data_IF_284522711149
#
_entry.id   IF_284522711149
#
_cell.length_a   1.000
_cell.length_b   1.000
_cell.length_c   1.000
_cell.angle_alpha   90.00
_cell.angle_beta   90.00
_cell.angle_gamma   90.00
#
_symmetry.space_group_name_H-M   'P 1'
#
loop_
_entity.id
_entity.type
_entity.pdbx_description
1 polymer ?
#
# COMPACT_ATOMS: atom_id res chain seq x y z
N UNK A 1 14.47 28.73 28.34
CA UNK A 1 14.80 27.73 29.46
C UNK A 1 14.47 26.29 28.74
N UNK A 2 13.37 26.15 27.96
CA UNK A 2 12.94 24.70 28.03
C UNK A 2 13.83 23.92 26.44
N UNK A 3 13.69 24.67 25.61
CA UNK A 3 14.87 24.54 24.16
C UNK A 3 16.34 24.41 24.70
N UNK A 4 16.98 24.75 25.36
CA UNK A 4 18.30 24.63 25.65
C UNK A 4 19.02 23.15 26.94
N UNK A 5 17.43 22.75 27.49
CA UNK A 5 17.66 21.65 28.31
C UNK A 5 17.16 20.67 27.34
N UNK A 6 16.35 20.70 26.62
CA UNK A 6 16.35 19.57 25.18
C UNK A 6 17.44 18.93 24.29
N UNK A 7 18.30 20.36 23.72
CA UNK A 7 19.32 20.11 22.90
C UNK A 7 20.32 19.21 23.52
N UNK A 8 20.57 20.47 24.91
CA UNK A 8 22.24 19.08 26.02
C UNK A 8 21.07 17.69 25.99
N UNK A 9 20.06 17.59 26.64
CA UNK A 9 19.27 16.22 26.82
C UNK A 9 19.79 15.28 25.45
N UNK A 10 19.37 16.01 24.25
CA UNK A 10 19.41 15.02 22.72
C UNK A 10 21.19 14.90 23.07
N UNK A 11 22.03 15.90 22.94
CA UNK A 11 23.39 15.21 22.55
C UNK A 11 24.30 14.74 23.74
N UNK A 12 23.73 14.00 24.86
CA UNK A 12 24.16 13.22 25.56
C UNK A 12 23.71 12.00 25.40
N UNK A 13 22.34 11.75 24.85
CA UNK A 13 21.30 10.87 24.56
C UNK A 13 22.50 10.20 22.79
N UNK A 14 22.94 11.15 22.06
CA UNK A 14 23.44 10.85 20.84
C UNK A 14 24.89 10.35 21.43
N UNK A 15 25.48 10.85 22.19
CA UNK A 15 26.57 10.01 22.39
C UNK A 15 26.90 8.56 23.04
N UNK A 16 25.39 8.46 24.10
CA UNK A 16 25.01 6.30 24.69
C UNK A 16 25.37 6.15 23.21
N UNK A 17 23.94 6.44 22.21
CA UNK A 17 23.11 5.85 21.27
C UNK A 17 24.55 5.29 20.10
N UNK A 18 25.66 6.43 19.86
CA UNK A 18 27.30 6.06 19.48
C UNK A 18 27.95 5.07 20.05
N UNK A 19 27.50 4.76 21.32
CA UNK A 19 28.85 3.76 21.59
C UNK A 19 27.68 2.40 21.51
N UNK A 20 26.56 2.31 21.25
CA UNK A 20 26.13 0.84 21.25
C UNK A 20 25.73 1.39 19.69
N UNK A 21 26.28 0.31 18.94
CA UNK A 21 26.05 -0.23 17.27
C UNK A 21 24.74 -0.42 17.31
N UNK A 22 24.09 -1.38 17.85
CA UNK A 22 22.52 -1.53 17.67
C UNK A 22 21.86 -0.40 17.44
N UNK A 23 22.03 0.65 18.22
CA UNK A 23 21.14 1.98 17.86
C UNK A 23 21.37 2.75 16.77
N UNK A 24 22.71 2.80 16.29
CA UNK A 24 23.43 3.65 15.77
C UNK A 24 22.38 4.12 13.92
N UNK A 25 21.11 3.11 13.98
CA UNK A 25 20.00 3.43 12.81
C UNK A 25 19.19 4.62 13.62
N UNK A 26 19.20 4.43 14.85
CA UNK A 26 17.95 5.19 15.66
C UNK A 26 18.83 6.92 16.06
N UNK A 27 19.80 6.51 16.08
CA UNK A 27 20.55 7.83 16.42
C UNK A 27 20.63 9.03 15.40
N UNK A 28 20.48 8.18 14.24
CA UNK A 28 20.57 9.13 12.71
C UNK A 28 19.09 9.69 12.97
N UNK A 29 18.34 8.88 12.92
CA UNK A 29 16.99 9.32 12.86
C UNK A 29 16.70 10.70 14.13
N UNK A 30 17.06 10.07 15.01
CA UNK A 30 17.21 10.97 16.06
C UNK A 30 17.92 12.58 15.70
N UNK A 31 18.58 12.68 15.66
CA UNK A 31 19.84 13.64 14.85
C UNK A 31 19.19 14.45 13.54
N UNK A 32 18.79 13.60 12.99
CA UNK A 32 17.79 14.67 11.72
C UNK A 32 16.46 14.94 12.63
N UNK A 33 15.76 14.36 13.42
CA UNK A 33 14.49 15.01 14.20
C UNK A 33 14.97 16.29 14.52
N UNK A 34 15.77 16.32 14.96
CA UNK A 34 16.47 17.18 16.20
C UNK A 34 16.60 18.59 14.73
N UNK A 35 17.78 17.82 13.69
CA UNK A 35 17.62 19.27 12.88
C UNK A 35 16.39 19.96 12.45
N UNK A 36 15.88 18.96 11.93
CA UNK A 36 14.48 19.45 11.73
C UNK A 36 13.92 20.40 12.38
N UNK A 37 13.56 20.48 13.91
CA UNK A 37 13.03 21.12 15.03
C UNK A 37 13.51 22.05 15.35
N UNK A 38 14.66 22.30 15.41
CA UNK A 38 16.21 22.98 15.74
C UNK A 38 16.45 23.79 15.05
N UNK A 39 16.58 23.27 13.92
CA UNK A 39 17.53 24.16 12.48
C UNK A 39 19.20 24.20 13.04
N UNK A 40 19.27 23.31 13.93
CA UNK A 40 21.09 23.02 14.39
C UNK A 40 21.41 21.71 13.46
N UNK A 41 22.62 21.90 13.26
CA UNK A 41 23.18 20.55 12.35
C UNK A 41 23.48 19.97 13.83
N UNK A 42 22.97 18.38 13.40
CA UNK A 42 23.82 17.42 14.24
C UNK A 42 24.56 16.36 13.81
N UNK A 43 25.30 16.62 12.62
CA UNK A 43 26.08 16.16 11.62
C UNK A 43 24.97 14.88 10.42
N UNK A 44 23.71 15.34 10.42
CA UNK A 44 22.36 14.34 9.47
C UNK A 44 21.31 15.46 9.19
N UNK A 45 21.88 15.90 8.23
CA UNK A 45 20.87 17.00 7.35
C UNK A 45 19.85 16.69 6.68
N UNK A 46 20.31 14.71 5.70
CA UNK A 46 19.53 14.29 5.35
C UNK A 46 19.64 12.83 5.85
N UNK A 47 18.12 12.13 5.85
CA UNK A 47 17.76 10.90 6.52
C UNK A 47 17.94 9.70 5.35
N UNK A 48 19.14 8.87 5.56
CA UNK A 48 19.33 7.80 4.49
C UNK A 48 18.60 6.72 4.58
N UNK A 49 16.99 6.90 4.25
CA UNK A 49 16.48 5.31 4.47
C UNK A 49 16.98 4.40 4.34
N UNK A 50 18.39 3.73 3.16
CA UNK A 50 18.77 2.39 3.04
C UNK A 50 19.41 1.90 4.25
N UNK A 51 19.83 2.83 5.39
CA UNK A 51 20.17 2.26 6.44
C UNK A 51 19.33 1.51 7.53
N UNK A 52 18.04 1.29 6.77
CA UNK A 52 16.57 0.30 7.88
C UNK A 52 16.61 -0.55 6.83
N UNK A 53 17.08 -0.93 5.77
CA UNK A 53 17.20 -2.06 5.57
C UNK A 53 15.54 -2.35 4.73
N UNK A 54 14.86 -1.25 4.43
CA UNK A 54 13.77 -1.05 4.17
C UNK A 54 13.92 -1.20 2.46
N UNK A 55 14.00 -2.30 2.14
CA UNK A 55 13.87 -2.96 1.03
C UNK A 55 12.38 -2.82 0.76
N UNK A 56 11.82 -1.97 -0.15
CA UNK A 56 10.72 -1.38 -0.96
C UNK A 56 9.56 -1.26 -0.23
N UNK A 57 9.17 -0.03 -0.28
CA UNK A 57 7.95 0.34 0.37
C UNK A 57 7.10 -0.05 -0.57
N UNK A 58 7.40 0.05 -1.71
CA UNK A 58 6.89 -0.33 -3.56
C UNK A 58 5.92 -1.28 -3.35
N UNK A 59 6.65 -2.80 -2.22
CA UNK A 59 5.17 -3.75 -2.23
C UNK A 59 4.46 -3.63 -1.69
N UNK A 60 4.81 -2.81 -0.50
CA UNK A 60 3.47 -2.37 0.37
C UNK A 60 2.28 -1.12 -0.40
N UNK A 61 2.88 -0.45 -1.37
CA UNK A 61 1.93 0.20 -1.66
C UNK A 61 0.92 -0.14 -2.48
N UNK A 62 1.80 -1.56 -3.62
CA UNK A 62 1.59 -2.20 -4.86
C UNK A 62 0.10 -2.41 -5.06
N UNK A 63 -0.44 -3.24 -3.88
CA UNK A 63 -1.51 -4.15 -3.90
C UNK A 63 -2.56 -3.09 -3.36
N UNK A 64 -2.47 -2.97 -2.50
CA UNK A 64 -4.08 -1.99 -2.06
C UNK A 64 -4.30 -0.50 -2.20
N UNK A 65 -3.21 0.50 -3.24
CA UNK A 65 -3.62 1.61 -3.66
C UNK A 65 -4.47 1.88 -4.31
N UNK A 66 -5.84 2.91 -3.57
CA UNK A 66 -6.83 2.80 -4.08
C UNK A 66 -6.85 4.16 -5.25
N UNK A 67 -6.89 3.86 -6.52
CA UNK A 67 -7.35 4.99 -7.53
C UNK A 67 -7.80 5.89 -7.63
N UNK A 68 -9.17 5.74 -7.09
CA UNK A 68 -10.11 6.59 -6.85
C UNK A 68 -10.38 7.56 -5.34
N UNK A 69 -10.05 8.89 -6.04
CA UNK A 69 -9.78 10.26 -5.06
C UNK A 69 -11.39 10.61 -4.15
N UNK A 70 -11.37 10.79 -2.79
CA UNK A 70 -12.23 10.65 -2.09
C UNK A 70 -13.01 9.77 -1.58
N UNK A 71 -12.65 8.63 -1.74
CA UNK A 71 -12.64 7.21 -1.19
C UNK A 71 -11.81 7.12 0.53
N UNK A 72 -12.23 6.34 0.93
CA UNK A 72 -11.64 6.24 2.19
C UNK A 72 -10.58 5.37 1.85
N UNK A 73 -9.32 5.87 2.28
CA UNK A 73 -7.90 4.98 2.05
C UNK A 73 -7.47 5.48 0.81
N UNK A 74 -7.92 6.60 0.27
CA UNK A 74 -7.41 6.55 -1.31
C UNK A 74 -6.30 8.36 -0.84
N UNK A 75 -5.25 8.36 -1.61
CA UNK A 75 -4.38 9.48 -1.84
C UNK A 75 -5.80 10.53 -2.06
N UNK A 76 -5.46 11.74 -1.23
CA UNK A 76 -6.35 12.78 -1.94
C UNK A 76 -6.20 13.30 -3.15
N UNK A 77 -7.24 13.87 -3.63
CA UNK A 77 -7.47 14.59 -4.70
C UNK A 77 -6.37 15.84 -4.53
N UNK A 78 -5.04 15.89 -6.17
CA UNK A 78 -4.32 17.09 -5.70
C UNK A 78 -4.82 17.94 -6.35
N UNK A 79 -4.35 19.54 -6.01
CA UNK A 79 -4.50 20.52 -7.25
C UNK A 79 -3.46 20.55 -7.95
N UNK A 80 -4.23 21.74 -9.22
CA UNK A 80 -3.42 21.70 -10.21
C UNK A 80 -1.78 22.20 -10.39
N UNK A 81 -2.21 23.01 -9.43
CA UNK A 81 -0.24 23.62 -8.81
C UNK A 81 0.17 21.98 -8.45
N UNK A 82 0.16 21.15 -7.56
CA UNK A 82 0.62 20.13 -6.58
C UNK A 82 1.35 19.31 -8.21
N UNK A 83 0.60 19.08 -8.88
CA UNK A 83 0.36 18.23 -10.08
C UNK A 83 1.58 18.92 -11.26
N UNK A 84 1.54 19.98 -11.17
CA UNK A 84 2.54 20.86 -12.11
C UNK A 84 3.74 20.72 -11.29
N UNK A 85 3.98 20.89 -9.88
CA UNK A 85 5.24 20.84 -9.28
C UNK A 85 5.74 19.25 -9.29
N UNK A 86 4.72 18.09 -9.66
CA UNK A 86 5.16 17.05 -9.70
C UNK A 86 5.67 16.62 -10.87
N UNK A 87 5.19 16.76 -12.18
CA UNK A 87 5.32 16.93 -13.28
C UNK A 87 6.95 17.56 -13.43
N UNK A 88 6.62 18.92 -12.81
CA UNK A 88 8.25 19.80 -12.84
C UNK A 88 9.79 19.30 -12.13
N UNK A 89 9.18 18.46 -11.00
CA UNK A 89 10.32 17.99 -10.40
C UNK A 89 10.64 16.23 -10.82
N UNK A 90 9.93 15.74 -11.23
CA UNK A 90 10.23 14.21 -12.08
C UNK A 90 10.30 14.26 -13.42
N UNK A 91 9.97 14.95 -14.24
CA UNK A 91 9.59 14.80 -15.65
C UNK A 91 10.81 16.03 -16.39
N UNK A 92 11.20 15.55 -17.37
CA UNK A 92 11.84 16.88 -17.87
C UNK A 92 11.65 16.52 -19.55
N UNK A 93 12.05 17.71 -20.71
CA UNK A 93 12.01 17.45 -21.77
C UNK A 93 11.05 17.09 -22.72
N UNK A 94 10.97 16.16 -23.49
CA UNK A 94 9.51 15.47 -24.07
C UNK A 94 8.55 15.47 -23.00
N UNK A 95 8.96 14.72 -22.24
CA UNK A 95 7.75 13.96 -21.21
C UNK A 95 7.14 15.01 -20.23
N UNK A 96 8.37 16.08 -20.20
CA UNK A 96 7.25 17.26 -19.34
C UNK A 96 6.45 18.05 -20.32
N UNK A 97 6.74 18.18 -21.77
CA UNK A 97 6.14 19.24 -22.03
C UNK A 97 4.54 18.14 -22.70
N UNK A 98 4.87 17.09 -23.07
CA UNK A 98 3.39 16.14 -23.43
C UNK A 98 2.38 16.26 -22.05
N UNK A 99 3.05 15.63 -20.69
CA UNK A 99 2.83 15.93 -19.46
C UNK A 99 1.64 17.76 -19.49
N UNK A 100 2.53 18.51 -19.11
CA UNK A 100 2.27 19.83 -19.42
C UNK A 100 1.32 20.36 -20.45
N UNK A 101 1.05 19.75 -21.62
CA UNK A 101 -0.36 19.47 -22.46
C UNK A 101 -1.00 19.09 -22.12
N UNK A 102 -1.28 18.25 -21.26
CA UNK A 102 -2.47 17.39 -20.93
C UNK A 102 -2.87 17.98 -19.36
N UNK A 103 -2.46 18.85 -18.62
CA UNK A 103 -2.64 19.04 -17.06
C UNK A 103 -3.98 18.99 -17.36
N UNK A 104 -4.84 19.59 -17.97
CA UNK A 104 -6.43 19.81 -17.73
C UNK A 104 -7.37 18.61 -17.79
N UNK A 105 -6.53 17.88 -18.77
CA UNK A 105 -7.44 16.69 -18.80
C UNK A 105 -6.93 15.78 -17.47
N UNK A 106 -5.64 15.64 -16.75
CA UNK A 106 -5.39 14.97 -15.05
C UNK A 106 -6.41 15.87 -14.57
N UNK A 107 -6.74 17.20 -14.10
CA UNK A 107 -7.97 17.13 -13.54
C UNK A 107 -9.40 17.38 -13.78
N UNK A 108 -9.55 16.85 -15.14
CA UNK A 108 -10.97 16.47 -15.59
C UNK A 108 -11.28 15.52 -15.22
N UNK A 109 -10.42 14.43 -15.04
CA UNK A 109 -10.62 12.83 -14.82
C UNK A 109 -10.40 13.16 -13.48
N UNK A 110 -10.15 13.65 -12.24
CA UNK A 110 -10.33 13.93 -10.98
C UNK A 110 -11.46 13.97 -10.56
N UNK A 111 -11.96 15.46 -11.19
CA UNK A 111 -13.56 16.13 -11.05
C UNK A 111 -14.52 14.93 -11.22
N UNK A 112 -14.48 14.55 -12.55
CA UNK A 112 -15.67 14.22 -13.21
C UNK A 112 -15.65 12.53 -13.38
N UNK A 113 -14.30 11.68 -13.09
CA UNK A 113 -14.56 10.08 -13.06
C UNK A 113 -13.73 10.00 -11.59
N UNK A 114 -14.09 10.95 -11.08
CA UNK A 114 -12.89 10.24 -9.63
C UNK A 114 -11.56 9.59 -9.52
N UNK A 115 -11.11 9.46 -10.66
CA UNK A 115 -9.68 8.55 -11.24
C UNK A 115 -8.40 9.94 -10.78
N UNK A 116 -7.76 8.88 -9.78
CA UNK A 116 -6.42 9.66 -9.10
C UNK A 116 -5.53 10.02 -10.75
N UNK A 117 -5.28 11.40 -10.49
CA UNK A 117 -4.57 12.02 -11.74
C UNK A 117 -2.92 11.90 -11.44
N UNK A 118 -2.55 11.29 -10.32
CA UNK A 118 -0.72 11.14 -10.40
C UNK A 118 -1.08 9.37 -10.70
N UNK A 119 -1.69 8.49 -10.20
CA UNK A 119 -2.37 7.34 -10.94
C UNK A 119 -2.12 6.99 -12.68
N UNK A 120 -2.87 8.23 -13.44
CA UNK A 120 -2.86 8.02 -14.42
C UNK A 120 -1.66 8.39 -14.96
N UNK A 121 -0.63 9.63 -14.62
CA UNK A 121 0.66 10.22 -14.51
C UNK A 121 1.47 8.61 -15.06
N UNK A 122 1.35 8.07 -13.86
CA UNK A 122 1.76 6.71 -13.33
C UNK A 122 1.66 5.58 -13.79
N UNK A 123 0.81 5.62 -14.99
CA UNK A 123 0.88 4.58 -16.08
C UNK A 123 0.89 5.19 -17.07
N UNK A 124 0.86 6.63 -17.35
CA UNK A 124 1.80 6.72 -18.59
C UNK A 124 3.00 6.85 -18.86
N UNK A 125 3.56 6.78 -17.60
CA UNK A 125 4.74 6.50 -16.83
C UNK A 125 5.56 5.17 -17.49
N UNK A 126 4.28 4.58 -17.13
CA UNK A 126 4.63 2.87 -16.88
C UNK A 126 4.51 2.38 -18.36
N UNK A 127 3.62 2.73 -19.43
CA UNK A 127 3.40 2.25 -20.64
C UNK A 127 4.24 3.10 -21.74
N UNK A 128 4.44 4.18 -21.65
CA UNK A 128 5.11 5.04 -22.92
C UNK A 128 6.06 5.93 -22.34
N UNK A 129 6.36 5.98 -21.31
CA UNK A 129 7.70 7.04 -20.57
C UNK A 129 6.93 8.38 -20.57
N UNK A 130 5.73 8.41 -21.19
CA UNK A 130 4.70 9.37 -21.08
C UNK A 130 4.62 10.44 -22.46
N UNK A 131 5.18 9.18 -23.64
CA UNK A 131 4.91 9.47 -24.76
C UNK A 131 6.59 9.79 -25.81
N UNK A 132 7.22 9.37 -24.85
CA UNK A 132 8.75 9.36 -25.29
C UNK A 132 9.15 8.12 -25.85
N UNK A 133 8.95 7.01 -25.03
CA UNK A 133 9.15 5.49 -25.97
C UNK A 133 7.68 4.88 -25.92
N UNK A 134 7.59 4.80 -26.92
CA UNK A 134 6.48 3.59 -27.72
C UNK A 134 6.74 2.48 -27.80
N UNK A 135 7.66 1.53 -27.40
CA UNK A 135 7.68 0.41 -27.56
C UNK A 135 7.19 -0.55 -29.26
N UNK A 136 5.96 -0.69 -29.03
CA UNK A 136 4.83 -1.58 -30.43
C UNK A 136 4.56 -0.36 -31.28
N UNK A 137 4.11 0.81 -30.12
CA UNK A 137 2.97 1.48 -30.76
C UNK A 137 3.17 2.53 -31.23
N UNK A 138 2.51 3.07 -32.74
CA UNK A 138 3.04 4.22 -33.43
C UNK A 138 2.79 5.67 -33.09
N UNK A 139 3.69 6.62 -32.77
CA UNK A 139 3.67 7.91 -31.96
C UNK A 139 2.60 8.79 -32.29
N UNK A 140 2.35 8.33 -33.36
CA UNK A 140 0.99 9.59 -33.80
C UNK A 140 -0.72 8.89 -33.62
N UNK A 141 -0.64 7.57 -32.09
CA UNK A 141 -1.79 7.32 -32.05
C UNK A 141 -1.92 8.18 -30.95
N UNK A 142 -0.59 8.54 -30.18
CA UNK A 142 -0.97 9.93 -28.90
C UNK A 142 -1.80 8.54 -28.00
N UNK A 143 -1.29 7.29 -27.73
CA UNK A 143 -1.64 6.30 -26.67
C UNK A 143 -1.10 5.94 -25.62
N UNK A 144 -0.97 6.88 -24.64
CA UNK A 144 -0.06 6.87 -24.00
C UNK A 144 0.21 5.52 -22.67
N UNK A 145 -1.51 5.03 -22.91
CA UNK A 145 -1.99 4.11 -21.92
C UNK A 145 -1.95 2.85 -22.88
N UNK A 146 -1.39 2.32 -23.76
CA UNK A 146 -1.38 1.00 -24.56
C UNK A 146 -3.24 0.87 -24.58
N UNK A 147 -4.38 1.61 -24.99
CA UNK A 147 -5.31 0.92 -25.08
C UNK A 147 -5.73 0.54 -26.56
N UNK A 148 -6.06 -1.09 -26.69
CA UNK A 148 -6.70 -1.60 -27.60
C UNK A 148 -7.81 -1.47 -28.26
N UNK A 149 -8.31 -1.21 -29.33
CA UNK A 149 -9.59 -1.56 -29.87
C UNK A 149 -9.47 0.08 -30.61
N UNK A 150 -10.70 1.00 -30.81
CA UNK A 150 -11.01 1.74 -31.17
C UNK A 150 -11.40 3.04 -30.52
N UNK A 151 -11.33 4.20 -31.21
CA UNK A 151 -11.48 5.44 -30.38
C UNK A 151 -12.24 6.23 -31.87
N UNK A 152 -13.67 6.21 -31.69
CA UNK A 152 -14.21 7.00 -32.19
C UNK A 152 -14.02 6.27 -33.56
N UNK A 153 -13.91 5.74 -33.75
CA UNK A 153 -13.73 4.78 -35.54
C UNK A 153 -12.12 5.24 -36.29
N UNK A 154 -10.92 5.47 -35.31
CA UNK A 154 -9.76 5.45 -35.06
C UNK A 154 -8.96 4.55 -34.37
N UNK A 155 -8.51 3.69 -35.50
CA UNK A 155 -7.52 2.78 -34.68
C UNK A 155 -6.04 3.05 -35.73
N UNK A 156 -4.79 2.31 -35.48
CA UNK A 156 -3.84 1.85 -35.91
C UNK A 156 -3.05 0.44 -35.10
N UNK A 157 -2.98 -0.48 -35.84
CA UNK A 157 -2.94 -1.69 -35.70
C UNK A 157 -3.96 -2.67 -34.37
N UNK A 158 -4.59 -1.72 -34.53
CA UNK A 158 -5.58 -2.66 -33.20
C UNK A 158 -5.70 -1.34 -32.13
N UNK A 159 -4.50 -0.79 -31.97
CA UNK A 159 -4.21 0.38 -31.08
C UNK A 159 -5.40 1.80 -31.19
N UNK A 160 -6.15 2.21 -30.37
CA UNK A 160 -6.85 3.09 -30.35
C UNK A 160 -5.93 4.72 -30.60
N UNK A 161 -6.76 5.27 -32.02
CA UNK A 161 -5.96 6.80 -32.14
C UNK A 161 -6.45 7.47 -31.55
N UNK A 162 -5.91 8.95 -30.71
CA UNK A 162 -6.34 10.16 -30.48
C UNK A 162 -5.89 11.05 -30.77
N UNK A 163 -6.78 12.11 -31.07
CA UNK A 163 -6.73 13.69 -31.86
C UNK A 163 -5.32 14.08 -31.15
N UNK A 164 -5.30 13.87 -29.49
CA UNK A 164 -4.52 14.68 -28.61
C UNK A 164 -3.92 13.80 -28.02
N UNK A 165 -2.97 13.89 -26.62
CA UNK A 165 -3.04 13.47 -25.34
C UNK A 165 -3.60 13.78 -24.34
N UNK A 166 -4.43 14.72 -24.72
CA UNK A 166 -5.81 15.36 -23.90
C UNK A 166 -6.82 14.56 -23.42
N UNK A 167 -6.94 14.13 -25.18
CA UNK A 167 -8.26 12.95 -25.62
C UNK A 167 -8.09 11.68 -24.98
N UNK A 168 -6.94 11.28 -24.84
CA UNK A 168 -6.06 9.98 -24.53
C UNK A 168 -6.28 9.54 -23.17
N UNK A 169 -5.66 11.12 -22.27
CA UNK A 169 -6.09 11.12 -20.58
C UNK A 169 -7.98 10.95 -20.37
N UNK A 170 -8.45 11.91 -21.15
CA UNK A 170 -9.96 11.69 -20.86
C UNK A 170 -10.66 10.46 -21.15
N UNK A 171 -10.18 9.65 -22.05
CA UNK A 171 -10.91 8.24 -22.48
C UNK A 171 -10.23 7.45 -21.11
N UNK A 172 -8.96 7.17 -20.84
CA UNK A 172 -8.30 6.52 -20.02
C UNK A 172 -9.15 7.07 -18.44
N UNK A 173 -9.19 8.27 -18.17
CA UNK A 173 -10.23 8.53 -16.93
C UNK A 173 -11.26 8.08 -17.07
N UNK A 174 -12.14 8.21 -18.60
CA UNK A 174 -13.44 7.51 -18.28
C UNK A 174 -13.69 5.73 -18.26
N UNK A 175 -12.93 5.33 -18.96
CA UNK A 175 -12.16 3.93 -18.80
C UNK A 175 -12.12 3.20 -17.68
N UNK A 176 -11.26 3.91 -16.67
CA UNK A 176 -11.33 3.13 -15.62
C UNK A 176 -12.19 3.67 -14.42
N UNK A 177 -12.60 4.89 -14.60
CA UNK A 177 -13.66 5.38 -13.73
C UNK A 177 -14.90 4.97 -13.73
N UNK A 178 -15.00 4.41 -15.18
CA UNK A 178 -16.97 3.62 -15.30
C UNK A 178 -16.98 2.66 -15.96
N UNK A 179 -15.67 1.76 -16.35
CA UNK A 179 -16.17 0.41 -16.89
C UNK A 179 -16.26 -0.73 -15.76
N UNK A 180 -17.48 -1.69 -16.37
CA UNK A 180 -17.36 -2.36 -15.05
C UNK A 180 -16.23 -3.43 -15.40
N UNK A 181 -15.57 -3.25 -16.68
CA UNK A 181 -14.45 -4.62 -17.05
C UNK A 181 -13.28 -4.45 -15.95
N UNK A 182 -12.82 -3.12 -15.44
CA UNK A 182 -12.14 -2.80 -14.61
C UNK A 182 -12.75 -2.41 -12.73
N UNK A 183 -13.56 -2.34 -12.91
CA UNK A 183 -14.55 -1.91 -11.80
C UNK A 183 -15.64 -2.60 -11.01
N UNK A 184 -15.97 -3.34 -11.50
CA UNK A 184 -17.36 -4.27 -11.28
C UNK A 184 -17.73 -3.55 -9.46
N UNK A 185 -17.99 -2.08 -9.59
CA UNK A 185 -18.78 -1.39 -8.67
C UNK A 185 -18.12 -0.97 -7.32
N UNK A 186 -16.60 -1.81 -7.19
CA UNK A 186 -16.13 -1.69 -5.78
C UNK A 186 -14.78 -0.57 -5.73
N UNK A 187 -14.26 -1.18 -5.17
CA UNK A 187 -12.99 -0.45 -4.52
C UNK A 187 -11.97 -0.75 -5.68
N UNK A 188 -11.63 0.17 -6.16
CA UNK A 188 -10.60 -0.18 -7.09
C UNK A 188 -8.92 0.08 -7.01
N UNK A 189 -8.11 -0.88 -6.69
CA UNK A 189 -6.79 -0.54 -6.20
C UNK A 189 -5.97 -1.18 -7.61
N UNK A 190 -4.80 -0.61 -7.54
CA UNK A 190 -3.86 -0.47 -8.73
C UNK A 190 -3.53 -1.93 -8.81
N UNK A 191 -3.50 -3.17 -7.74
CA UNK A 191 -3.14 -4.26 -7.96
C UNK A 191 -4.34 -5.04 -9.20
N UNK A 192 -5.77 -4.60 -8.60
CA UNK A 192 -6.92 -5.30 -9.26
C UNK A 192 -6.62 -4.56 -10.49
N UNK A 193 -6.51 -3.34 -11.14
CA UNK A 193 -6.52 -2.89 -12.08
C UNK A 193 -5.14 -3.45 -13.10
N UNK A 194 -3.92 -3.84 -12.67
CA UNK A 194 -3.00 -4.59 -12.95
C UNK A 194 -3.48 -6.28 -13.60
N UNK A 195 -4.79 -6.63 -12.82
CA UNK A 195 -4.97 -8.21 -13.47
C UNK A 195 -5.47 -8.10 -14.26
N UNK A 196 -6.11 -7.33 -14.59
CA UNK A 196 -6.68 -7.22 -16.15
C UNK A 196 -6.30 -6.35 -17.16
N UNK A 197 -5.02 -4.86 -16.85
CA UNK A 197 -4.81 -4.05 -17.70
C UNK A 197 -3.49 -4.90 -18.65
N UNK A 198 -3.07 -5.41 -17.51
CA UNK A 198 -1.24 -6.48 -18.15
C UNK A 198 -1.23 -7.71 -17.12
N UNK A 199 -2.10 -8.92 -17.65
CA UNK A 199 -1.98 -9.95 -17.42
C UNK A 199 -0.53 -10.08 -16.97
N UNK A 200 0.24 -11.44 -16.19
CA UNK A 200 -0.98 -11.34 -14.68
C UNK A 200 -0.71 -10.18 -13.68
N UNK A 201 -0.46 -9.39 -13.71
CA UNK A 201 -0.57 -7.73 -13.18
C UNK A 201 0.42 -7.38 -12.42
N UNK A 202 1.42 -8.16 -11.52
CA UNK A 202 1.61 -7.98 -10.31
C UNK A 202 3.38 -7.32 -10.62
N UNK A 203 4.23 -7.51 -11.82
CA UNK A 203 5.31 -6.67 -12.09
C UNK A 203 4.64 -5.12 -12.39
N UNK A 204 3.59 -5.23 -13.15
CA UNK A 204 2.76 -3.83 -13.28
C UNK A 204 2.52 -3.13 -12.32
N UNK A 205 1.75 -3.17 -11.61
CA UNK A 205 1.29 -2.71 -10.07
C UNK A 205 2.26 -2.18 -9.44
N UNK A 206 3.65 -3.17 -9.50
CA UNK A 206 4.25 -2.88 -8.59
C UNK A 206 5.24 -1.57 -8.98
N UNK A 207 5.06 -1.83 -10.63
CA UNK A 207 5.90 -0.88 -11.22
C UNK A 207 5.06 0.88 -10.68
N UNK A 208 3.73 1.00 -11.68
CA UNK A 208 2.62 1.64 -11.50
C UNK A 208 2.67 2.99 -9.87
N UNK A 209 2.83 1.58 -8.70
CA UNK A 209 2.64 1.96 -7.54
C UNK A 209 3.58 2.85 -6.99
N UNK A 210 4.84 2.02 -7.46
CA UNK A 210 6.06 2.94 -7.01
C UNK A 210 6.52 3.85 -7.56
N UNK A 211 5.90 4.70 -8.99
CA UNK A 211 6.25 5.90 -9.89
C UNK A 211 4.63 6.92 -8.94
N UNK A 212 3.58 6.18 -8.40
CA UNK A 212 2.79 6.84 -7.79
C UNK A 212 3.22 7.50 -6.10
N UNK A 213 4.31 6.67 -5.30
CA UNK A 213 4.49 6.66 -4.35
C UNK A 213 5.69 7.76 -4.91
N UNK A 214 6.45 8.01 -5.86
CA UNK A 214 7.36 9.14 -5.50
C UNK A 214 7.24 10.16 -6.31
N UNK A 215 6.07 10.16 -7.20
CA UNK A 215 5.85 11.38 -7.08
C UNK A 215 4.92 12.31 -6.14
N UNK A 216 4.17 11.41 -5.42
CA UNK A 216 3.63 12.29 -3.77
C UNK A 216 4.64 12.66 -3.16
N UNK A 217 5.97 11.60 -2.46
CA UNK A 217 6.82 11.85 -1.62
C UNK A 217 7.82 13.02 -2.23
N UNK A 218 7.64 13.17 -4.13
CA UNK A 218 8.31 14.77 -4.44
C UNK A 218 7.65 15.58 -4.28
N UNK A 219 6.89 15.77 -3.67
CA UNK A 219 5.90 17.60 -2.65
C UNK A 219 5.95 16.99 -1.42
N UNK A 220 6.59 16.41 -0.99
CA UNK A 220 6.55 15.62 0.50
C UNK A 220 5.46 15.08 1.40
N UNK A 221 4.50 14.56 -0.25
CA UNK A 221 3.03 13.64 0.84
C UNK A 221 3.98 12.33 0.75
N UNK A 222 3.85 12.05 1.83
CA UNK A 222 3.87 10.24 2.09
C UNK A 222 1.95 9.03 2.00
N UNK A 223 2.69 8.43 1.24
CA UNK A 223 1.45 7.41 1.18
C UNK A 223 1.76 6.16 1.41
N UNK A 224 0.44 5.92 2.32
CA UNK A 224 0.35 4.64 2.70
C UNK A 224 -0.65 3.48 2.18
N UNK A 225 -0.56 1.92 2.32
CA UNK A 225 -1.05 1.44 1.40
C UNK A 225 -2.94 1.38 2.07
N UNK A 226 -3.81 1.22 1.70
CA UNK A 226 -5.07 1.65 1.51
C UNK A 226 -5.63 0.89 2.88
N UNK A 227 -6.78 2.00 3.12
CA UNK A 227 -7.35 1.20 4.08
C UNK A 227 -7.18 1.17 5.98
N UNK A 228 -5.72 1.50 6.21
CA UNK A 228 -5.30 1.64 7.07
C UNK A 228 -4.66 2.84 7.76
N UNK A 229 -4.29 3.09 8.97
CA UNK A 229 -3.74 3.83 9.77
C UNK A 229 -2.23 3.45 9.42
N UNK A 230 -1.34 4.40 10.07
CA UNK A 230 0.44 4.01 9.87
C UNK A 230 0.58 2.74 10.43
N UNK A 231 -0.56 2.31 11.64
CA UNK A 231 0.10 0.94 12.16
C UNK A 231 -0.35 -0.23 11.51
N UNK A 232 -1.74 -0.28 10.50
CA UNK A 232 -2.05 -1.20 10.02
C UNK A 232 -1.00 -1.57 8.67
N UNK A 233 -0.62 -0.48 8.46
CA UNK A 233 0.39 -0.24 7.08
C UNK A 233 1.86 -1.33 7.64
N UNK A 234 1.84 -0.73 9.00
CA UNK A 234 3.12 -1.43 9.83
C UNK A 234 3.01 -2.88 9.62
N UNK A 235 2.00 -3.34 10.13
CA UNK A 235 1.52 -4.62 10.43
C UNK A 235 1.70 -5.29 8.82
N UNK A 236 1.19 -4.99 7.95
CA UNK A 236 0.91 -5.47 6.45
C UNK A 236 2.79 -5.59 5.91
N UNK A 237 3.53 -4.61 6.62
CA UNK A 237 4.90 -4.58 5.79
C UNK A 237 5.95 -5.53 6.70
N UNK A 238 5.36 -6.05 7.66
CA UNK A 238 5.71 -7.07 8.55
C UNK A 238 5.43 -8.21 7.65
N UNK A 239 4.42 -8.09 7.82
CA UNK A 239 3.45 -9.28 7.38
C UNK A 239 4.52 -10.53 5.88
N UNK A 240 4.46 -8.94 4.57
CA UNK A 240 4.73 -9.28 3.82
C UNK A 240 6.58 -9.54 3.69
N UNK A 241 7.20 -8.93 4.47
CA UNK A 241 8.76 -9.31 4.69
C UNK A 241 9.18 -9.28 6.07
N UNK A 242 8.57 -10.10 6.80
CA UNK A 242 8.77 -11.24 8.06
C UNK A 242 9.95 -11.68 7.99
N UNK A 243 10.54 -12.49 7.21
CA UNK A 243 12.03 -12.65 7.26
C UNK A 243 13.10 -11.87 7.32
N UNK A 244 12.64 -10.58 6.77
CA UNK A 244 13.65 -9.47 6.60
C UNK A 244 13.42 -9.05 8.23
N UNK A 245 12.58 -9.01 9.13
CA UNK A 245 11.95 -8.43 10.54
C UNK A 245 12.78 -9.94 11.61
N UNK A 246 13.40 -10.85 11.33
CA UNK A 246 13.55 -12.09 11.94
C UNK A 246 12.79 -12.92 12.61
N UNK A 247 11.24 -13.07 11.71
CA UNK A 247 10.18 -13.76 12.09
C UNK A 247 10.74 -15.00 11.07
N UNK A 248 10.67 -15.97 12.01
CA UNK A 248 10.72 -17.50 11.49
C UNK A 248 9.07 -18.07 11.26
N UNK A 249 8.73 -18.72 9.85
CA UNK A 249 7.73 -18.77 9.34
C UNK A 249 7.75 -20.47 9.37
N UNK A 250 8.18 -21.02 10.84
CA UNK A 250 7.82 -22.17 11.10
C UNK A 250 6.55 -22.96 10.78
N UNK A 251 6.78 -24.02 10.28
CA UNK A 251 5.25 -24.93 9.88
C UNK A 251 4.55 -25.48 11.27
N UNK A 252 3.07 -25.58 10.98
CA UNK A 252 2.40 -25.14 12.93
C UNK A 252 2.51 -24.12 14.00
N UNK A 253 3.00 -23.23 13.71
CA UNK A 253 3.53 -21.80 14.06
C UNK A 253 2.50 -20.60 13.72
N UNK A 254 1.55 -20.72 13.03
CA UNK A 254 0.90 -19.29 12.34
C UNK A 254 0.46 -18.64 13.36
N UNK A 255 0.01 -19.32 14.52
CA UNK A 255 -0.61 -18.07 15.72
C UNK A 255 1.11 -16.78 16.23
N UNK A 256 1.26 -17.54 16.04
CA UNK A 256 3.04 -17.46 16.90
C UNK A 256 3.95 -16.33 15.67
N UNK A 257 3.80 -16.39 14.61
CA UNK A 257 3.85 -15.89 13.39
C UNK A 257 2.99 -14.43 13.53
N UNK A 258 1.99 -14.95 13.53
CA UNK A 258 0.70 -13.55 13.30
C UNK A 258 1.13 -12.46 14.62
N UNK A 259 1.45 -13.16 15.59
CA UNK A 259 1.73 -12.45 16.96
C UNK A 259 3.34 -11.67 16.89
N UNK A 260 4.43 -12.27 16.34
CA UNK A 260 5.77 -11.93 16.33
C UNK A 260 5.29 -10.60 15.37
N UNK A 261 4.33 -11.13 13.89
CA UNK A 261 4.57 -9.87 13.23
C UNK A 261 3.72 -8.39 13.62
N UNK A 262 2.65 -8.98 14.54
CA UNK A 262 2.02 -7.70 15.43
C UNK A 262 2.83 -6.95 16.60
N UNK A 263 3.82 -7.87 16.83
CA UNK A 263 4.62 -7.41 17.98
C UNK A 263 5.74 -6.78 17.44
N UNK A 264 6.29 -6.71 16.33
CA UNK A 264 7.78 -6.27 15.81
C UNK A 264 7.29 -4.91 14.46
N UNK A 265 5.93 -5.26 14.27
CA UNK A 265 4.93 -3.83 13.96
C UNK A 265 4.98 -2.70 15.08
N UNK A 266 4.85 -3.11 16.20
CA UNK A 266 5.14 -2.14 17.40
C UNK A 266 3.15 -2.43 17.69
N UNK A 267 2.70 -3.16 17.01
CA UNK A 267 0.83 -3.00 17.41
C UNK A 267 0.38 -3.72 18.34
N UNK A 268 1.12 -4.79 19.05
CA UNK A 268 1.12 -4.92 20.44
C UNK A 268 1.95 -5.04 21.39
N UNK A 269 1.63 -5.50 22.17
CA UNK A 269 2.79 -5.57 23.81
C UNK A 269 3.04 -6.87 23.47
N UNK A 270 4.37 -7.41 24.43
CA UNK A 270 5.26 -8.36 24.36
C UNK A 270 3.79 -9.10 25.46
N UNK A 271 4.02 -10.38 25.07
CA UNK A 271 3.07 -11.37 25.49
C UNK A 271 1.57 -11.63 25.34
N UNK A 272 1.40 -10.72 24.15
CA UNK A 272 0.07 -10.73 23.78
C UNK A 272 -0.08 -11.48 22.70
N UNK A 273 -0.40 -12.96 22.93
CA UNK A 273 -0.16 -14.27 22.44
C UNK A 273 -1.46 -15.15 22.38
N UNK A 274 -1.98 -16.37 22.37
CA UNK A 274 -2.65 -16.86 22.77
C UNK A 274 -2.17 -18.96 21.82
N UNK A 275 -2.57 -19.75 22.32
CA UNK A 275 -1.86 -21.13 22.22
C UNK A 275 -2.34 -21.88 20.43
N UNK A 276 -3.26 -20.90 20.02
CA UNK A 276 -3.84 -21.49 18.25
C UNK A 276 -4.88 -20.82 18.16
N UNK A 277 -4.77 -20.56 16.63
CA UNK A 277 -5.66 -19.36 16.23
C UNK A 277 -6.97 -19.73 16.55
N UNK A 278 -7.69 -21.17 16.59
CA UNK A 278 -9.01 -21.40 17.29
C UNK A 278 -9.09 -20.06 18.79
N UNK A 279 -8.11 -20.54 19.36
CA UNK A 279 -8.58 -19.04 20.53
C UNK A 279 -8.19 -17.95 20.20
N UNK A 280 -7.63 -17.55 19.45
CA UNK A 280 -7.15 -16.45 18.89
C UNK A 280 -8.67 -15.91 18.31
N UNK A 281 -9.41 -16.68 17.40
CA UNK A 281 -10.42 -16.10 16.82
C UNK A 281 -11.65 -16.04 17.56
N UNK A 282 -11.74 -16.74 18.78
CA UNK A 282 -12.81 -16.76 20.18
C UNK A 282 -12.82 -15.83 20.65
N UNK A 283 -11.13 -14.98 20.97
CA UNK A 283 -10.91 -13.91 22.13
C UNK A 283 -11.18 -12.90 21.19
N UNK A 284 -10.45 -12.67 20.12
CA UNK A 284 -10.06 -11.59 19.70
C UNK A 284 -11.16 -11.16 18.22
N UNK A 285 -12.09 -11.92 18.20
CA UNK A 285 -12.78 -11.98 16.80
C UNK A 285 -13.48 -10.88 16.75
N UNK A 286 -13.82 -10.01 15.30
CA UNK A 286 -14.57 -8.74 15.69
C UNK A 286 -15.67 -8.89 15.08
N UNK A 287 -15.95 -9.30 13.70
CA UNK A 287 -17.18 -9.60 12.67
C UNK A 287 -16.87 -10.61 11.75
N UNK A 288 -18.01 -11.35 11.39
CA UNK A 288 -17.93 -12.44 10.69
C UNK A 288 -17.97 -11.83 8.86
N UNK A 289 -18.86 -10.95 8.78
CA UNK A 289 -18.59 -9.80 7.82
C UNK A 289 -17.72 -9.67 7.25
N UNK A 290 -16.84 -10.72 5.62
CA UNK A 290 -15.97 -10.41 5.27
C UNK A 290 -15.78 -8.99 4.31
N UNK A 291 -16.60 -8.27 3.81
CA UNK A 291 -17.02 -7.45 3.22
C UNK A 291 -16.48 -6.00 3.95
N UNK A 292 -16.39 -5.89 5.06
CA UNK A 292 -15.70 -4.97 6.26
C UNK A 292 -14.54 -5.20 6.56
N UNK A 293 -13.96 -6.50 6.22
CA UNK A 293 -12.18 -6.68 6.06
C UNK A 293 -11.52 -5.50 5.98
N UNK A 294 -10.62 -5.00 6.97
CA UNK A 294 -9.92 -3.89 6.63
C UNK A 294 -7.76 -4.97 6.55
N UNK A 295 -7.20 -3.64 6.36
CA UNK A 295 -5.71 -4.06 5.66
C UNK A 295 -5.34 -4.30 7.74
N UNK A 296 -4.57 -5.14 7.31
CA UNK A 296 -3.62 -5.66 8.79
C UNK A 296 -4.86 -6.39 9.90
N UNK A 297 -6.05 -6.66 9.56
CA UNK A 297 -6.89 -7.35 10.39
C UNK A 297 -6.50 -8.80 9.73
N UNK A 298 -6.68 -9.86 11.26
CA UNK A 298 -6.27 -10.94 11.37
C UNK A 298 -7.36 -11.86 10.75
N UNK A 299 -7.48 -12.68 9.92
CA UNK A 299 -8.38 -13.69 9.85
C UNK A 299 -7.99 -15.12 10.03
N UNK A 300 -9.39 -15.36 10.94
CA UNK A 300 -9.57 -16.91 11.61
C UNK A 300 -10.08 -18.09 10.80
N UNK A 301 -9.54 -19.50 10.71
CA UNK A 301 -10.13 -20.30 10.36
C UNK A 301 -9.91 -21.86 11.46
N UNK A 302 -11.06 -22.22 11.04
CA UNK A 302 -10.97 -23.81 11.89
C UNK A 302 -10.81 -24.96 11.48
N UNK A 303 -10.17 -24.51 10.35
CA UNK A 303 -10.47 -26.27 9.62
C UNK A 303 -8.68 -26.32 9.38
N UNK A 304 -8.50 -27.82 9.07
CA UNK A 304 -6.84 -28.06 9.21
C UNK A 304 -6.10 -28.84 10.17
N UNK A 305 -6.81 -28.61 11.30
CA UNK A 305 -6.39 -29.28 12.90
C UNK A 305 -6.95 -28.58 13.47
N UNK A 306 -7.49 -29.17 14.78
CA UNK A 306 -7.71 -28.66 16.36
C UNK A 306 -7.84 -27.40 16.60
N UNK A 307 -6.16 -26.88 15.56
CA UNK A 307 -5.72 -25.69 16.27
C UNK A 307 -5.99 -24.22 15.39
N UNK A 308 -6.76 -24.92 14.21
CA UNK A 308 -6.97 -23.86 13.08
C UNK A 308 -5.89 -23.49 12.82
N UNK A 309 -6.36 -22.14 11.77
CA UNK A 309 -5.15 -21.62 10.92
C UNK A 309 -5.47 -20.11 10.83
N UNK A 310 -4.51 -18.97 11.03
CA UNK A 310 -4.91 -17.94 11.02
C UNK A 310 -3.86 -16.84 9.88
N UNK A 311 -4.03 -16.25 9.18
CA UNK A 311 -3.01 -15.25 8.62
C UNK A 311 -3.43 -13.68 9.06
N UNK A 312 -2.70 -12.48 7.89
CA UNK A 312 -2.57 -11.44 7.91
C UNK A 312 -3.78 -10.57 7.00
N UNK A 313 -4.81 -9.99 6.26
CA UNK A 313 -5.11 -9.65 5.43
C UNK A 313 -4.34 -8.34 5.14
N UNK A 314 -3.60 -8.21 4.04
CA UNK A 314 -2.32 -7.43 3.44
C UNK A 314 -3.12 -6.57 2.38
N UNK A 315 -4.86 -6.73 2.39
CA UNK A 315 -5.49 -5.69 1.03
C UNK A 315 -5.59 -6.25 0.12
N UNK A 316 -6.80 -5.88 -0.53
CA UNK A 316 -6.40 -5.94 -2.66
C UNK A 316 -7.01 -7.92 -2.51
N UNK A 317 -7.77 -8.32 -1.75
CA UNK A 317 -7.98 -9.92 -1.36
C UNK A 317 -6.99 -10.73 -0.97
N UNK A 318 -5.91 -10.37 -0.28
CA UNK A 318 -4.67 -10.90 -0.34
C UNK A 318 -4.40 -11.46 1.33
N UNK A 319 -4.24 -12.98 1.62
CA UNK A 319 -3.81 -12.96 3.43
C UNK A 319 -2.05 -13.84 2.84
N UNK A 320 -1.79 -12.63 3.47
CA UNK A 320 -0.47 -13.60 4.18
C UNK A 320 -0.32 -14.29 5.68
N UNK A 321 0.52 -15.98 5.03
CA UNK A 321 -0.22 -16.53 6.57
C UNK A 321 1.29 -17.49 6.55
N UNK A 322 1.41 -18.12 7.32
CA UNK A 322 2.41 -19.09 7.70
C UNK A 322 1.82 -20.73 7.52
N UNK A 323 2.83 -21.66 6.52
CA UNK A 323 2.64 -22.65 6.01
C UNK A 323 4.04 -23.46 6.24
N UNK A 324 5.01 -22.85 7.13
CA UNK A 324 5.96 -23.53 7.00
C UNK A 324 7.10 -22.58 6.03
N UNK A 325 6.57 -21.52 5.84
CA UNK A 325 7.04 -20.47 4.87
C UNK A 325 6.01 -19.50 5.00
N UNK A 326 6.47 -18.15 4.46
CA UNK A 326 5.22 -17.11 4.13
C UNK A 326 4.12 -17.16 2.74
N UNK A 327 3.12 -17.27 2.86
CA UNK A 327 2.18 -17.53 1.66
C UNK A 327 1.52 -16.48 1.33
N UNK A 328 1.11 -16.03 0.00
CA UNK A 328 -0.23 -15.25 0.35
C UNK A 328 -1.37 -15.95 -1.05
N UNK A 329 -2.05 -15.87 -0.23
CA UNK A 329 -3.68 -16.67 -0.91
C UNK A 329 -4.82 -15.83 -0.75
N UNK A 330 -5.17 -15.75 -1.85
CA UNK A 330 -6.42 -15.18 -2.18
C UNK A 330 -7.62 -15.19 -1.05
N UNK A 331 -8.34 -14.16 -0.73
CA UNK A 331 -8.79 -13.89 0.73
C UNK A 331 -10.34 -15.04 0.45
N UNK A 332 -10.81 -15.52 -0.70
CA UNK A 332 -12.12 -15.97 -0.87
C UNK A 332 -11.28 -17.88 -0.88
N UNK A 333 -10.34 -17.97 -1.48
CA UNK A 333 -9.86 -19.29 -1.44
C UNK A 333 -9.23 -19.61 0.28
N UNK A 334 -8.73 -18.46 0.61
CA UNK A 334 -8.58 -18.80 1.88
C UNK A 334 -9.35 -19.30 2.92
N UNK A 335 -10.30 -18.55 3.30
CA UNK A 335 -11.90 -18.33 3.56
C UNK A 335 -12.44 -20.11 3.14
N UNK A 336 -12.47 -20.56 2.28
CA UNK A 336 -13.00 -21.66 1.69
C UNK A 336 -11.94 -22.94 2.40
N UNK A 337 -10.94 -22.37 2.24
CA UNK A 337 -9.39 -23.89 2.64
C UNK A 337 -9.17 -23.97 4.18
N UNK A 338 -9.42 -22.92 4.55
CA UNK A 338 -9.33 -23.21 6.19
C UNK A 338 -10.86 -22.94 6.82
N UNK A 339 -11.69 -22.72 5.77
CA UNK A 339 -12.85 -22.25 6.68
C UNK A 339 -12.88 -21.27 7.44
N UNK A 340 -12.58 -19.99 6.74
CA UNK A 340 -12.67 -18.71 7.47
C UNK A 340 -13.89 -18.45 8.42
N UNK A 341 -13.88 -18.08 9.85
CA UNK A 341 -14.98 -18.22 10.52
C UNK A 341 -15.13 -16.72 10.69
N UNK A 342 -14.06 -15.67 11.59
CA UNK A 342 -13.72 -14.11 11.66
C UNK A 342 -12.87 -13.37 10.77
N UNK A 343 -12.91 -12.15 11.57
CA UNK A 343 -11.62 -11.65 11.37
C UNK A 343 -11.41 -10.46 12.13
N UNK A 344 -10.55 -10.37 12.89
CA UNK A 344 -10.17 -9.47 14.55
C UNK A 344 -8.63 -8.52 14.26
N UNK A 345 -8.21 -8.50 15.08
CA UNK A 345 -6.87 -7.55 15.60
C UNK A 345 -6.19 -8.07 16.28
N UNK A 346 -5.51 -9.46 16.53
CA UNK A 346 -4.66 -10.22 17.39
C UNK A 346 -4.95 -9.52 18.85
N UNK A 347 -6.05 -8.82 19.33
CA UNK A 347 -6.08 -8.91 21.00
C UNK A 347 -5.96 -7.19 20.72
N UNK A 348 -5.51 -6.39 19.76
CA UNK A 348 -5.27 -5.02 19.74
C UNK A 348 -6.29 -3.87 19.19
N UNK A 349 -6.84 -2.68 19.38
CA UNK A 349 -7.52 -2.04 18.10
C UNK A 349 -6.18 -1.22 17.34
N UNK A 350 -6.49 -1.52 16.13
CA UNK A 350 -5.52 -0.85 15.32
C UNK A 350 -6.51 0.33 14.36
N UNK A 351 -7.74 0.21 14.46
CA UNK A 351 -8.54 1.42 14.18
C UNK A 351 -8.51 2.82 15.06
N UNK A 352 -7.78 2.71 15.95
CA UNK A 352 -7.37 4.04 16.59
C UNK A 352 -9.26 4.27 16.99
N UNK A 353 -10.46 3.10 17.01
CA UNK A 353 -11.14 3.58 17.57
C UNK A 353 -12.56 3.60 16.99
N UNK A 354 -12.15 3.36 15.18
CA UNK A 354 -13.16 3.94 14.29
C UNK A 354 -14.10 2.54 14.25
N UNK A 355 -13.50 1.60 14.96
CA UNK A 355 -14.15 0.17 14.95
C UNK A 355 -14.30 -0.44 16.78
N UNK A 356 -15.79 -0.21 17.05
CA UNK A 356 -15.97 -0.54 18.50
C UNK A 356 -15.29 -2.54 18.40
N UNK A 357 -14.24 -2.22 19.37
CA UNK A 357 -13.58 -3.42 19.66
C UNK A 357 -14.44 -3.87 20.78
N UNK A 358 -15.02 -4.81 20.39
CA UNK A 358 -15.81 -5.77 21.00
C UNK A 358 -15.34 -7.14 21.66
N UNK A 359 -14.79 -7.70 22.31
CA UNK A 359 -13.57 -8.92 22.64
C UNK A 359 -14.38 -9.58 22.91
N UNK A 360 -14.73 -10.58 22.18
CA UNK A 360 -15.42 -12.41 22.59
C UNK A 360 -16.70 -12.37 21.53
N UNK A 361 -16.74 -11.73 20.20
CA UNK A 361 -17.72 -12.25 19.59
C UNK A 361 -17.41 -13.65 19.28
N UNK A 362 -18.86 -14.36 20.12
CA UNK A 362 -18.58 -15.86 20.12
C UNK A 362 -19.00 -16.03 18.74
N UNK A 363 -17.80 -16.23 17.99
CA UNK A 363 -18.20 -17.21 16.60
C UNK A 363 -18.46 -18.43 16.58
N UNK A 364 -19.53 -19.71 16.46
CA UNK A 364 -20.29 -20.16 16.46
C UNK A 364 -18.87 -21.82 17.64
N UNK A 365 -19.75 -21.84 18.33
CA UNK A 365 -19.34 -23.48 19.32
C UNK A 365 -18.65 -24.42 18.62
N UNK A 366 -17.27 -24.22 18.22
CA UNK A 366 -16.37 -25.10 17.87
C UNK A 366 -16.10 -26.13 19.17
N UNK A 367 -16.87 -27.23 19.67
CA UNK A 367 -16.62 -28.01 20.66
C UNK A 367 -15.25 -28.80 19.79
N UNK A 368 -14.40 -29.06 20.63
CA UNK A 368 -13.01 -29.61 20.29
C UNK A 368 -13.54 -31.08 21.20
N UNK A 369 -13.57 -31.86 19.85
CA UNK A 369 -14.01 -33.04 20.31
C UNK A 369 -12.25 -33.65 20.38
#
# INVERSE_FOLDING_TARGET
AGKTNMVSGAEWLFGLMEKDGRLQNLEQVMRYVMYKYTGKEYGVKELDLSIFNIRDFSDLTSVGLKVKVGETGAPEALTKQQIEEIISKRFSGEAYNNLMSAIDAFMEIQNRYHVNAVFAIAVAQKESSCGVNWAAIDPSTHNWYSIRGDYNGNSIDGWRKYPSFKEAVNDFGKLIGTSSYYFGGGNITIGNIGKSYCPPGDEWSRGVSQFVKEMYESIGITIYAVGGNELQAKVVEVAQNSASYGISAQAGYCQAWVYQVYYKAGACPAGTSVCCAVHAGQKWGVSTDWSQIQVGATVYGYSGSKYGHVGIYIGDGIVAHNVGGVAFTDLDEWIKTYKGVCWGWNGVDLTGGAYPFTPGLIVANHRAE
#
